data_IF_863823299215
#
_entry.id   IF_863823299215
#
_cell.length_a   1.000
_cell.length_b   1.000
_cell.length_c   1.000
_cell.angle_alpha   90.00
_cell.angle_beta   90.00
_cell.angle_gamma   90.00
#
_symmetry.space_group_name_H-M   'P 1'
#
loop_
_entity.id
_entity.type
_entity.pdbx_description
1 polymer ?
#
# COMPACT_ATOMS: atom_id res chain seq x y z
N UNK A 1 0.82 8.75 23.49
CA UNK A 1 0.15 7.48 22.77
C UNK A 1 -1.02 7.69 23.24
N UNK A 2 -2.31 8.38 22.52
CA UNK A 2 -3.40 7.96 22.99
C UNK A 2 -3.62 6.94 21.63
N UNK A 3 -4.36 5.35 22.54
CA UNK A 3 -5.01 4.99 21.61
C UNK A 3 -6.72 5.24 21.59
N UNK A 4 -7.03 4.98 20.34
CA UNK A 4 -8.59 5.49 19.65
C UNK A 4 -9.40 4.11 19.26
N UNK A 5 -10.29 3.38 19.84
CA UNK A 5 -11.02 2.55 19.46
C UNK A 5 -11.74 2.64 19.21
N UNK A 6 -12.72 2.15 17.89
CA UNK A 6 -13.38 2.02 16.90
C UNK A 6 -13.86 0.70 16.53
N UNK A 7 -15.34 0.25 17.09
CA UNK A 7 -16.29 -0.31 17.05
C UNK A 7 -16.42 -0.57 15.75
N UNK A 8 -16.34 -1.88 14.76
CA UNK A 8 -17.04 -1.93 13.68
C UNK A 8 -18.45 -2.22 13.84
N UNK A 9 -18.90 -1.96 13.03
CA UNK A 9 -20.58 -2.04 12.85
C UNK A 9 -21.00 -3.80 12.55
N UNK A 10 -21.80 -4.08 12.20
CA UNK A 10 -22.59 -5.03 11.40
C UNK A 10 -21.67 -6.59 12.22
N UNK A 11 -20.94 -6.70 13.52
CA UNK A 11 -20.74 -7.47 14.06
C UNK A 11 -21.72 -8.89 14.40
N UNK A 12 -21.78 -9.83 14.37
CA UNK A 12 -22.23 -11.09 14.53
C UNK A 12 -23.08 -11.42 15.96
N UNK A 13 -23.87 -11.74 16.23
CA UNK A 13 -24.84 -12.03 17.49
C UNK A 13 -23.81 -12.03 18.51
N UNK A 14 -23.38 -11.68 19.58
CA UNK A 14 -22.25 -12.21 20.63
C UNK A 14 -20.65 -11.94 19.94
N UNK A 15 -20.50 -11.38 19.05
CA UNK A 15 -18.90 -11.06 18.65
C UNK A 15 -19.31 -9.32 18.63
N UNK A 16 -17.61 -9.29 18.72
CA UNK A 16 -17.46 -7.40 18.39
C UNK A 16 -16.45 -7.29 17.88
N UNK A 17 -16.21 -6.23 17.27
CA UNK A 17 -14.57 -6.13 16.14
C UNK A 17 -14.37 -4.79 16.49
N UNK A 18 -12.79 -4.37 16.64
CA UNK A 18 -12.70 -3.04 17.39
C UNK A 18 -11.29 -2.81 15.86
N UNK A 19 -11.43 -1.37 15.15
CA UNK A 19 -9.91 -1.08 14.88
C UNK A 19 -9.94 0.02 16.03
N UNK A 20 -7.70 -0.46 16.26
CA UNK A 20 -7.28 0.38 16.80
C UNK A 20 -6.41 1.08 16.16
N UNK A 21 -6.25 3.04 17.06
CA UNK A 21 -5.52 3.84 16.02
C UNK A 21 -4.78 4.15 17.18
N UNK A 22 -3.44 4.24 17.03
CA UNK A 22 -2.36 5.03 18.18
C UNK A 22 -2.03 5.87 17.57
N UNK A 23 -2.36 7.05 17.97
CA UNK A 23 -2.32 8.33 17.56
C UNK A 23 -1.02 9.09 18.73
N UNK A 24 0.04 9.64 18.03
CA UNK A 24 1.14 10.04 18.53
C UNK A 24 1.33 11.31 18.66
N UNK A 25 1.96 12.43 19.01
CA UNK A 25 2.60 13.53 19.24
C UNK A 25 1.06 14.90 18.78
N UNK A 26 1.46 16.09 18.36
CA UNK A 26 0.57 16.84 17.97
C UNK A 26 1.27 17.62 17.05
N UNK A 27 0.88 18.71 16.17
CA UNK A 27 1.16 19.61 15.03
C UNK A 27 -0.07 19.74 14.10
N UNK A 28 0.04 20.37 13.07
CA UNK A 28 -0.60 20.70 11.33
C UNK A 28 -0.29 19.44 11.07
N UNK A 29 1.04 19.14 10.59
CA UNK A 29 1.22 17.92 9.92
C UNK A 29 0.88 16.44 10.42
N UNK A 30 0.55 15.74 9.42
CA UNK A 30 -0.06 14.22 9.70
C UNK A 30 0.78 13.16 9.20
N UNK A 31 1.59 12.03 9.65
CA UNK A 31 0.93 11.12 8.88
C UNK A 31 0.56 9.67 9.09
N UNK A 32 -0.36 8.99 8.14
CA UNK A 32 -0.75 8.09 8.47
C UNK A 32 -0.61 6.95 8.34
N UNK A 33 -0.26 5.56 9.14
CA UNK A 33 0.29 4.39 8.90
C UNK A 33 -0.68 3.11 9.21
N UNK A 34 -0.96 2.32 8.56
CA UNK A 34 -1.42 1.26 8.57
C UNK A 34 -0.64 -0.05 8.10
N UNK A 35 -1.42 -0.88 8.83
CA UNK A 35 -0.58 -2.25 8.22
C UNK A 35 -1.73 -3.91 8.13
N UNK A 36 -1.51 -4.66 7.36
CA UNK A 36 -2.44 -5.76 7.30
C UNK A 36 -4.03 -5.48 6.70
N UNK A 37 -4.27 -4.60 6.10
CA UNK A 37 -4.87 -4.46 5.29
C UNK A 37 -5.49 -5.57 5.17
N UNK A 38 -4.84 -6.75 4.03
CA UNK A 38 -5.27 -7.76 3.82
C UNK A 38 -4.17 -8.14 4.95
N UNK A 39 -5.03 -8.97 5.53
CA UNK A 39 -4.64 -10.00 7.20
C UNK A 39 -3.74 -10.91 6.82
N UNK A 40 -3.27 -11.34 5.84
CA UNK A 40 -2.26 -12.57 5.87
C UNK A 40 -0.88 -11.73 5.44
N UNK A 41 -1.00 -10.55 4.94
CA UNK A 41 0.20 -9.60 4.76
C UNK A 41 1.28 -9.12 6.17
N UNK A 42 1.71 -10.47 7.07
CA UNK A 42 2.27 -10.04 8.25
C UNK A 42 3.88 -8.99 7.99
N UNK A 43 4.37 -9.21 7.43
CA UNK A 43 5.56 -8.07 7.69
C UNK A 43 4.99 -6.86 8.03
N UNK A 44 4.17 -6.57 7.39
CA UNK A 44 3.40 -4.86 8.00
C UNK A 44 3.17 -4.64 8.86
N UNK A 45 2.94 -6.06 9.90
CA UNK A 45 2.05 -6.02 11.07
C UNK A 45 3.48 -6.14 12.32
N UNK A 46 4.35 -6.65 12.03
CA UNK A 46 5.49 -6.94 12.44
C UNK A 46 5.92 -5.58 12.23
N UNK A 47 6.43 -4.85 11.29
CA UNK A 47 7.75 -3.73 11.39
C UNK A 47 6.15 -2.41 12.23
N UNK A 48 5.08 -2.48 11.93
CA UNK A 48 4.33 -1.66 12.73
C UNK A 48 4.49 -2.32 14.44
N UNK A 49 4.89 -2.69 14.73
CA UNK A 49 5.33 -3.27 15.96
C UNK A 49 6.48 -2.58 17.00
N UNK A 50 7.19 -2.61 15.79
CA UNK A 50 8.69 -1.84 15.97
C UNK A 50 8.40 -0.48 15.84
N UNK A 51 7.61 0.13 15.19
CA UNK A 51 7.12 1.44 15.11
C UNK A 51 6.50 1.64 15.63
N UNK A 52 5.42 1.49 16.32
CA UNK A 52 4.93 1.78 17.86
C UNK A 52 5.67 1.96 18.68
N UNK A 53 6.51 1.01 19.21
CA UNK A 53 7.97 0.67 20.14
C UNK A 53 8.76 2.32 20.16
N UNK A 54 9.12 2.38 18.77
CA UNK A 54 10.05 3.82 18.58
C UNK A 54 9.43 4.78 18.59
N UNK A 55 8.00 5.36 18.14
CA UNK A 55 7.59 6.11 18.25
C UNK A 55 7.07 6.57 19.72
N UNK A 56 6.67 5.75 20.39
CA UNK A 56 6.41 5.75 22.08
C UNK A 56 7.89 6.29 22.54
N UNK A 57 8.71 5.82 22.33
CA UNK A 57 10.45 6.71 22.68
C UNK A 57 10.43 8.02 22.85
N UNK A 58 10.19 8.38 20.59
CA UNK A 58 10.51 9.52 20.67
C UNK A 58 9.11 10.69 21.17
N UNK A 59 8.37 10.38 21.50
CA UNK A 59 6.94 11.08 22.15
C UNK A 59 7.71 11.11 23.42
N UNK A 60 8.10 10.22 24.59
CA UNK A 60 8.80 10.58 25.80
C UNK A 60 9.57 11.45 25.54
N UNK A 61 10.35 11.83 24.98
CA UNK A 61 11.53 12.71 24.22
C UNK A 61 11.38 13.66 23.77
N UNK A 62 9.63 14.40 23.43
CA UNK A 62 9.19 15.45 23.03
C UNK A 62 9.81 15.60 21.67
N UNK A 63 10.59 14.56 20.57
CA UNK A 63 10.68 14.43 19.26
C UNK A 63 9.84 14.23 18.78
N UNK A 64 8.60 14.72 18.56
CA UNK A 64 7.50 14.26 17.77
C UNK A 64 6.73 15.85 17.19
N UNK A 65 7.36 16.30 15.62
CA UNK A 65 6.59 17.65 15.73
C UNK A 65 5.42 18.07 14.69
N UNK A 66 4.87 16.69 14.75
CA UNK A 66 3.31 16.82 13.93
C UNK A 66 2.43 15.14 14.96
N UNK A 67 1.70 14.96 13.91
CA UNK A 67 0.52 13.96 14.64
C UNK A 67 1.21 12.87 13.25
N UNK A 68 1.39 11.23 14.18
CA UNK A 68 1.32 10.16 13.65
C UNK A 68 0.71 9.24 14.46
N UNK A 69 -0.63 8.69 13.00
CA UNK A 69 -0.73 7.77 13.64
C UNK A 69 -1.00 6.73 12.91
N UNK A 70 -0.96 5.60 14.04
CA UNK A 70 -0.67 3.92 13.43
C UNK A 70 -1.75 3.27 14.08
N UNK A 71 -2.24 2.39 12.60
CA UNK A 71 -2.81 1.31 12.78
C UNK A 71 -2.11 -0.19 12.46
N UNK A 72 -1.84 -0.75 13.65
CA UNK A 72 -1.09 -1.83 13.08
C UNK A 72 -1.59 -3.48 12.86
N UNK A 73 -3.22 -3.06 12.47
CA UNK A 73 -4.01 -4.29 12.55
C UNK A 73 -5.27 -3.61 11.53
N UNK A 74 -4.97 -3.30 10.31
CA UNK A 74 -6.33 -2.47 9.99
C UNK A 74 -7.51 -3.35 9.22
N UNK A 75 -7.28 -5.09 9.47
CA UNK A 75 -8.45 -5.65 9.00
C UNK A 75 -8.39 -6.90 10.24
N UNK A 76 -9.09 -6.59 11.32
CA UNK A 76 -9.48 -7.62 12.41
C UNK A 76 -10.51 -8.36 11.71
N UNK A 77 -11.33 -8.20 10.54
CA UNK A 77 -12.04 -9.40 10.33
C UNK A 77 -11.69 -10.72 9.28
N UNK A 78 -10.44 -10.58 8.48
CA UNK A 78 -9.35 -10.89 7.82
C UNK A 78 -8.84 -11.79 8.42
N UNK A 79 -8.25 -11.62 9.42
CA UNK A 79 -7.54 -11.84 10.92
C UNK A 79 -7.96 -13.56 10.96
N UNK A 80 -9.25 -12.93 11.62
CA UNK A 80 -10.60 -14.42 11.55
C UNK A 80 -10.43 -15.61 10.61
N UNK A 81 -10.09 -15.21 9.11
CA UNK A 81 -9.98 -16.22 8.71
C UNK A 81 -9.57 -17.26 7.81
N UNK A 82 -9.69 -18.41 8.75
CA UNK A 82 -8.67 -19.72 8.49
C UNK A 82 -9.38 -20.76 8.14
N UNK A 83 -8.92 -21.24 6.68
CA UNK A 83 -9.13 -22.26 6.02
C UNK A 83 -8.36 -23.82 6.18
N UNK A 84 -8.31 -24.71 7.41
CA UNK A 84 -7.18 -25.76 7.60
C UNK A 84 -6.04 -25.22 7.62
N UNK A 85 -5.90 -23.82 8.37
CA UNK A 85 -4.51 -23.71 8.09
C UNK A 85 -3.72 -22.56 7.20
N UNK A 86 -4.18 -22.49 6.34
CA UNK A 86 -4.65 -21.54 5.37
C UNK A 86 -4.87 -20.12 5.67
N UNK A 87 -4.64 -19.11 5.74
CA UNK A 87 -5.12 -17.89 6.11
C UNK A 87 -5.76 -17.28 4.94
N UNK A 88 -6.79 -16.78 4.71
CA UNK A 88 -7.30 -16.42 3.66
C UNK A 88 -7.50 -14.50 4.07
N UNK A 89 -6.68 -14.05 3.85
CA UNK A 89 -6.70 -12.73 4.68
C UNK A 89 -6.73 -11.52 3.72
N UNK A 90 -6.87 -12.14 2.15
CA UNK A 90 -6.53 -10.56 0.63
C UNK A 90 -8.36 -10.45 0.48
N UNK A 91 -9.07 -11.52 0.76
CA UNK A 91 -10.62 -11.11 0.13
C UNK A 91 -11.79 -11.58 1.46
N UNK A 92 -12.55 -11.32 1.75
CA UNK A 92 -13.81 -11.52 2.63
C UNK A 92 -14.69 -12.57 2.37
N UNK A 93 -14.51 -13.20 2.86
CA UNK A 93 -15.02 -14.67 2.73
C UNK A 93 -16.31 -15.03 2.44
N UNK A 94 -17.53 -13.67 2.67
CA UNK A 94 -18.51 -13.87 2.73
C UNK A 94 -19.50 -13.30 1.46
N UNK A 95 -17.94 -12.38 0.69
CA UNK A 95 -18.84 -11.82 0.07
C UNK A 95 -18.17 -11.84 -1.46
N UNK A 96 -16.54 -12.18 -1.17
CA UNK A 96 -15.40 -12.64 -2.33
C UNK A 96 -14.82 -11.11 -2.77
N UNK A 97 -14.94 -9.60 -1.76
CA UNK A 97 -14.77 -8.53 -1.86
C UNK A 97 -13.17 -8.64 -1.65
N UNK A 98 -12.05 -7.94 -2.37
CA UNK A 98 -11.11 -7.79 -2.03
C UNK A 98 -10.82 -6.15 -0.86
N UNK A 99 -10.49 -6.62 0.19
CA UNK A 99 -10.49 -5.96 1.65
C UNK A 99 -9.76 -4.36 0.99
N UNK A 100 -8.60 -4.53 -0.07
CA UNK A 100 -8.67 -3.29 -0.75
C UNK A 100 -8.30 -2.89 -1.92
N UNK A 101 -10.03 -3.02 -2.22
CA UNK A 101 -10.74 -2.54 -3.00
C UNK A 101 -11.71 -1.65 -2.95
N UNK A 102 -12.64 -0.71 -4.29
CA UNK A 102 -14.05 -0.43 -3.84
C UNK A 102 -13.68 1.00 -2.75
N UNK A 103 -12.97 1.51 -2.22
CA UNK A 103 -12.78 2.55 -1.36
C UNK A 103 -13.48 4.07 -1.95
N UNK A 104 -14.12 4.49 -1.16
CA UNK A 104 -15.37 5.90 -1.83
C UNK A 104 -14.38 6.85 -2.13
N UNK A 105 -14.64 6.80 -3.30
CA UNK A 105 -14.00 8.08 -4.55
C UNK A 105 -14.52 9.48 -4.13
N UNK A 106 -13.82 10.41 -3.39
CA UNK A 106 -13.88 11.70 -3.14
C UNK A 106 -14.04 12.89 -4.13
N UNK A 107 -13.36 12.49 -5.09
CA UNK A 107 -12.91 13.97 -5.87
C UNK A 107 -14.18 14.60 -6.24
N UNK A 108 -15.24 13.65 -6.79
CA UNK A 108 -16.51 14.52 -7.43
C UNK A 108 -17.83 15.17 -6.31
N UNK A 109 -17.66 14.50 -5.50
CA UNK A 109 -18.57 15.23 -4.21
C UNK A 109 -17.98 16.27 -3.69
N UNK A 110 -16.31 16.42 -3.37
CA UNK A 110 -15.78 17.32 -3.21
C UNK A 110 -15.81 17.98 -3.35
N UNK A 111 -15.33 18.20 -4.71
CA UNK A 111 -15.32 19.09 -5.54
C UNK A 111 -16.91 19.54 -6.35
N UNK A 112 -18.30 19.33 -5.65
CA UNK A 112 -19.40 20.03 -5.55
C UNK A 112 -19.31 21.11 -4.59
N UNK A 113 -18.95 20.26 -3.21
CA UNK A 113 -18.85 21.25 -2.26
C UNK A 113 -18.01 22.48 -2.38
N UNK A 114 -16.63 22.52 -3.28
CA UNK A 114 -15.49 23.26 -3.13
C UNK A 114 -15.86 24.41 -4.41
N UNK A 115 -17.03 24.53 -5.02
CA UNK A 115 -17.27 25.20 -6.45
C UNK A 115 -17.07 26.60 -5.84
N UNK A 116 -16.42 26.92 -6.58
CA UNK A 116 -16.18 28.45 -6.22
C UNK A 116 -15.93 29.08 -5.18
N UNK A 117 -15.30 28.18 -4.03
CA UNK A 117 -13.97 28.50 -2.50
C UNK A 117 -12.86 28.97 -2.53
N UNK A 118 -12.33 27.92 -3.75
CA UNK A 118 -11.07 27.57 -3.63
C UNK A 118 -10.23 28.97 -4.49
N UNK A 119 -8.79 29.07 -3.91
CA UNK A 119 -7.96 30.33 -5.11
C UNK A 119 -6.89 30.23 -4.76
N UNK A 120 -6.32 31.58 -4.78
CA UNK A 120 -4.71 31.77 -4.83
C UNK A 120 -3.92 31.20 -3.57
N UNK A 121 -4.44 30.91 -2.44
CA UNK A 121 -3.80 30.50 -1.28
C UNK A 121 -4.04 28.77 -1.10
N UNK A 122 -2.53 28.06 -1.19
CA UNK A 122 -2.74 26.76 -1.48
C UNK A 122 -2.50 26.08 -0.14
N UNK A 123 -2.34 26.69 0.64
CA UNK A 123 -2.78 25.92 2.23
C UNK A 123 -4.10 26.20 2.75
N UNK A 124 -5.02 27.19 2.40
CA UNK A 124 -6.41 27.28 2.61
C UNK A 124 -6.80 26.41 1.93
N UNK A 125 -6.48 26.37 0.46
CA UNK A 125 -7.09 25.52 -0.29
C UNK A 125 -6.99 23.93 0.41
N UNK A 126 -5.95 23.53 0.61
CA UNK A 126 -5.60 22.14 1.23
C UNK A 126 -6.63 21.64 2.51
N UNK A 127 -6.52 23.02 3.72
CA UNK A 127 -7.38 22.86 5.23
C UNK A 127 -8.94 22.62 4.66
N UNK A 128 -9.14 23.29 3.09
CA UNK A 128 -10.59 23.60 2.51
C UNK A 128 -10.83 21.98 2.38
N UNK A 129 -9.60 21.25 1.41
CA UNK A 129 -10.55 19.98 1.20
C UNK A 129 -10.11 18.85 2.08
N UNK A 130 -9.55 19.47 2.95
CA UNK A 130 -9.31 18.38 4.07
C UNK A 130 -10.59 17.81 4.79
N UNK A 131 -11.41 18.91 4.96
CA UNK A 131 -12.63 19.13 5.49
C UNK A 131 -13.54 18.67 4.56
N UNK A 132 -13.96 19.28 3.26
CA UNK A 132 -14.73 19.00 2.49
C UNK A 132 -14.94 16.92 2.55
N UNK A 133 -13.38 16.64 2.11
CA UNK A 133 -13.14 14.97 2.31
C UNK A 133 -14.19 14.20 3.65
N UNK A 134 -13.60 15.05 4.92
CA UNK A 134 -14.00 14.91 6.08
C UNK A 134 -15.57 14.76 6.28
N UNK A 135 -16.16 16.14 5.60
CA UNK A 135 -17.93 16.00 5.71
C UNK A 135 -18.73 15.37 5.33
N UNK A 136 -17.78 15.19 3.74
CA UNK A 136 -18.11 13.62 3.07
C UNK A 136 -18.40 12.45 2.85
N UNK A 137 -17.60 12.27 4.04
CA UNK A 137 -17.31 10.97 4.75
C UNK A 137 -18.34 10.90 5.72
N UNK A 138 -18.70 11.95 6.35
CA UNK A 138 -20.02 11.98 7.62
C UNK A 138 -20.87 12.12 6.83
N UNK A 139 -21.22 12.51 6.04
CA UNK A 139 -22.18 12.40 4.82
C UNK A 139 -22.50 11.21 4.60
N UNK A 140 -22.10 10.38 4.04
CA UNK A 140 -22.27 8.60 3.44
C UNK A 140 -23.20 8.17 4.13
N UNK A 141 -24.25 7.59 3.85
CA UNK A 141 -25.21 6.42 4.34
C UNK A 141 -24.77 5.91 5.85
N UNK A 142 -25.37 5.34 6.29
CA UNK A 142 -24.94 4.13 7.68
C UNK A 142 -24.41 2.91 6.89
N UNK A 143 -22.73 2.80 7.32
CA UNK A 143 -22.51 1.55 6.05
C UNK A 143 -23.27 0.28 6.43
N UNK A 144 -23.54 -0.56 5.31
CA UNK A 144 -24.30 -1.77 5.44
C UNK A 144 -23.69 -2.95 5.17
N UNK A 145 -22.41 -3.03 5.62
CA UNK A 145 -21.55 -4.37 5.47
C UNK A 145 -20.40 -3.99 7.09
N UNK A 146 -20.12 -4.83 7.05
CA UNK A 146 -18.54 -4.86 8.41
C UNK A 146 -17.29 -4.06 7.94
N UNK A 147 -16.84 -5.04 6.56
CA UNK A 147 -16.29 -4.31 5.77
C UNK A 147 -16.37 -2.42 5.15
N UNK A 148 -17.28 -2.06 4.41
CA UNK A 148 -17.45 -1.03 4.15
C UNK A 148 -17.38 0.30 5.54
N UNK A 149 -17.70 0.05 6.67
CA UNK A 149 -17.51 0.38 7.91
C UNK A 149 -15.93 0.50 8.34
N UNK A 150 -15.00 -0.57 7.98
CA UNK A 150 -13.80 -0.50 8.23
C UNK A 150 -13.28 0.55 7.18
N UNK A 151 -13.44 0.27 5.92
CA UNK A 151 -13.07 1.13 5.13
C UNK A 151 -13.33 2.52 5.28
N UNK A 152 -14.72 2.58 5.35
CA UNK A 152 -14.79 4.34 5.88
C UNK A 152 -14.28 4.79 7.50
N UNK A 153 -13.65 3.96 8.03
CA UNK A 153 -12.54 4.47 9.22
C UNK A 153 -11.55 4.78 9.24
N UNK A 154 -11.44 3.41 8.30
CA UNK A 154 -10.04 3.73 7.49
C UNK A 154 -9.42 5.45 6.94
N UNK A 155 -10.20 4.99 5.78
CA UNK A 155 -10.01 6.62 4.81
C UNK A 155 -10.75 7.87 5.88
N UNK A 156 -11.63 8.00 6.32
CA UNK A 156 -11.48 9.18 7.74
C UNK A 156 -10.26 9.31 8.59
N UNK A 157 -9.73 8.66 8.60
CA UNK A 157 -8.27 9.03 9.38
C UNK A 157 -7.66 9.39 8.76
N UNK A 158 -7.11 8.66 7.25
CA UNK A 158 -5.90 8.68 6.42
C UNK A 158 -6.58 10.20 5.46
N UNK A 159 -7.97 10.37 5.20
CA UNK A 159 -7.80 11.38 4.15
C UNK A 159 -7.46 12.78 4.90
N UNK A 160 -6.95 13.32 5.78
CA UNK A 160 -6.27 14.81 6.84
C UNK A 160 -4.77 14.56 6.28
N UNK A 161 -4.43 13.14 6.06
CA UNK A 161 -3.03 13.19 6.17
C UNK A 161 -2.29 14.01 5.35
N UNK A 162 -1.06 14.50 5.68
CA UNK A 162 0.18 15.19 4.55
C UNK A 162 0.99 13.30 3.89
N UNK A 163 0.73 12.55 4.45
CA UNK A 163 1.62 11.50 3.98
C UNK A 163 0.57 9.77 4.84
N UNK A 164 0.54 8.96 3.39
CA UNK A 164 -0.06 7.91 3.58
C UNK A 164 1.12 6.86 3.84
N UNK A 165 1.05 5.52 4.68
CA UNK A 165 1.75 4.59 3.95
C UNK A 165 0.78 3.24 4.55
N UNK A 166 0.49 2.26 3.43
CA UNK A 166 0.06 1.34 3.61
C UNK A 166 0.41 0.41 3.46
N UNK A 167 1.11 -0.59 4.21
CA UNK A 167 2.33 -1.67 4.38
C UNK A 167 1.19 -2.51 4.20
N UNK A 168 1.97 -3.40 3.44
CA UNK A 168 1.43 -4.70 2.66
C UNK A 168 2.44 -5.42 2.61
N UNK A 169 2.50 -6.73 1.58
CA UNK A 169 3.95 -7.79 1.34
C UNK A 169 3.15 -8.48 0.16
N UNK A 170 4.05 -9.16 -0.70
CA UNK A 170 3.27 -10.02 -1.69
C UNK A 170 3.86 -11.23 -1.16
N UNK A 171 3.20 -12.49 -1.50
CA UNK A 171 3.74 -13.65 -1.96
C UNK A 171 5.42 -14.16 -1.76
N UNK A 172 6.08 -14.37 -2.54
CA UNK A 172 7.49 -13.96 -2.37
C UNK A 172 8.02 -13.18 -2.95
N UNK A 173 8.49 -12.33 -2.46
CA UNK A 173 8.35 -10.49 -3.13
C UNK A 173 10.09 -9.68 -3.00
N UNK A 174 10.62 -8.71 -3.88
CA UNK A 174 11.64 -8.00 -3.38
C UNK A 174 10.44 -6.91 -2.61
N UNK A 175 11.06 -5.60 -1.92
CA UNK A 175 10.72 -4.50 -1.13
C UNK A 175 10.41 -3.58 -2.58
N UNK A 176 9.42 -3.42 -2.78
CA UNK A 176 8.64 -2.63 -3.76
C UNK A 176 7.45 -1.45 -3.32
N UNK A 177 7.11 -0.39 -4.35
CA UNK A 177 6.09 0.26 -3.69
C UNK A 177 5.03 0.46 -4.91
N UNK A 178 4.06 0.91 -4.52
CA UNK A 178 3.26 1.62 -5.79
C UNK A 178 2.57 2.84 -5.12
N UNK A 179 2.49 3.67 -6.22
CA UNK A 179 2.51 5.36 -6.19
C UNK A 179 1.83 6.00 -7.67
N UNK A 180 1.65 7.36 -7.23
CA UNK A 180 1.46 8.21 -8.13
C UNK A 180 2.60 8.73 -8.83
N UNK A 181 2.60 9.02 -10.09
CA UNK A 181 4.12 9.33 -11.04
C UNK A 181 4.50 10.28 -10.55
N UNK A 182 3.21 11.37 -10.25
CA UNK A 182 3.81 12.71 -9.69
C UNK A 182 4.82 12.89 -8.24
N UNK A 183 4.03 12.18 -7.83
CA UNK A 183 4.76 11.61 -6.49
C UNK A 183 6.00 11.32 -6.38
N UNK A 184 6.43 10.97 -7.46
CA UNK A 184 7.96 9.73 -7.53
C UNK A 184 9.13 10.38 -6.83
N UNK A 185 9.63 11.60 -7.58
CA UNK A 185 10.16 12.58 -6.75
C UNK A 185 10.57 12.87 -5.69
N UNK A 186 9.54 12.33 -4.78
CA UNK A 186 9.24 12.79 -3.23
C UNK A 186 9.70 11.41 -2.38
N UNK A 187 9.23 10.65 -3.27
CA UNK A 187 8.83 8.67 -2.43
C UNK A 187 10.65 7.84 -2.79
N UNK A 188 11.48 8.74 -4.11
CA UNK A 188 12.81 8.26 -3.89
C UNK A 188 13.68 8.34 -2.59
N UNK A 189 13.22 9.20 -1.65
CA UNK A 189 14.39 9.34 -0.42
C UNK A 189 13.85 8.29 0.45
N UNK A 190 12.34 7.64 0.64
CA UNK A 190 11.78 6.58 1.32
C UNK A 190 12.49 5.01 0.96
N UNK A 191 12.53 4.92 -1.06
CA UNK A 191 13.00 4.00 -1.58
C UNK A 191 14.75 3.84 -1.06
N UNK A 192 15.18 4.70 -0.57
CA UNK A 192 16.59 4.95 -0.76
C UNK A 192 17.11 4.48 0.85
N UNK A 193 15.73 4.71 2.16
CA UNK A 193 16.36 4.04 2.77
C UNK A 193 15.84 2.74 3.36
N UNK A 194 14.53 2.16 2.46
CA UNK A 194 14.14 1.08 2.30
C UNK A 194 14.98 -0.22 1.68
N UNK A 195 15.42 0.27 0.65
CA UNK A 195 16.54 -0.93 -0.20
C UNK A 195 15.13 -1.28 -1.18
N UNK A 196 14.43 -0.36 -1.41
CA UNK A 196 12.96 -0.55 -2.59
C UNK A 196 13.71 -1.00 -3.67
N UNK A 197 13.22 -1.88 -4.28
CA UNK A 197 13.93 -2.54 -5.90
C UNK A 197 13.25 -1.87 -7.06
N UNK A 198 12.18 -1.21 -6.68
CA UNK A 198 11.36 -0.59 -7.77
C UNK A 198 9.41 0.47 -7.48
N UNK A 199 9.63 1.42 -7.88
CA UNK A 199 8.61 2.11 -7.78
C UNK A 199 7.32 1.38 -9.15
N UNK A 200 6.35 1.01 -8.65
CA UNK A 200 5.13 0.93 -9.86
C UNK A 200 4.35 2.16 -10.04
N UNK A 201 4.23 2.76 -10.88
CA UNK A 201 3.82 4.05 -10.87
C UNK A 201 2.54 4.00 -11.94
N UNK A 202 1.66 4.37 -11.49
CA UNK A 202 0.15 4.76 -12.22
C UNK A 202 -1.06 5.55 -11.81
N UNK A 203 -1.03 6.63 -12.36
CA UNK A 203 -2.55 7.64 -12.00
C UNK A 203 -3.69 6.56 -11.32
N UNK A 204 -4.24 5.70 -12.17
CA UNK A 204 -5.13 4.71 -11.89
C UNK A 204 -5.10 3.58 -12.29
N UNK A 205 -5.04 2.60 -11.28
CA UNK A 205 -4.82 1.00 -11.21
C UNK A 205 -6.18 0.52 -11.73
N UNK A 206 -7.13 0.83 -11.63
CA UNK A 206 -8.51 0.59 -11.78
C UNK A 206 -8.98 -0.39 -10.63
N UNK A 207 -8.66 -0.19 -9.59
CA UNK A 207 -9.41 -0.69 -8.34
C UNK A 207 -9.74 0.32 -7.35
N UNK A 208 -9.22 1.44 -6.90
CA UNK A 208 -9.40 1.73 -5.99
C UNK A 208 -9.23 1.80 -4.65
N UNK A 209 -7.67 1.54 -4.55
CA UNK A 209 -7.50 0.81 -3.57
C UNK A 209 -6.74 1.76 -2.76
N UNK A 210 -6.74 1.53 -1.22
CA UNK A 210 -6.70 2.79 -0.62
C UNK A 210 -5.29 3.69 -0.60
N UNK A 211 -4.50 3.46 -1.44
CA UNK A 211 -3.27 4.98 -1.23
C UNK A 211 -4.07 5.54 -2.82
N UNK A 212 -4.61 5.19 -3.59
CA UNK A 212 -5.03 5.55 -4.57
C UNK A 212 -6.39 6.32 -3.85
N UNK A 213 -7.15 5.70 -3.25
CA UNK A 213 -8.36 6.46 -2.76
C UNK A 213 -8.35 7.59 -1.59
N UNK A 214 -6.40 7.70 -1.35
CA UNK A 214 -6.11 9.16 -0.46
C UNK A 214 -5.06 10.33 -1.29
N UNK A 215 -4.88 9.57 -2.02
CA UNK A 215 -3.94 10.59 -3.49
C UNK A 215 -4.87 11.18 -4.33
N UNK A 216 -5.52 10.11 -5.33
CA UNK A 216 -6.18 10.49 -6.47
C UNK A 216 -7.09 11.42 -6.49
N UNK A 217 -7.75 11.83 -5.33
CA UNK A 217 -8.69 12.95 -5.21
C UNK A 217 -7.87 14.28 -5.42
N UNK A 218 -6.70 14.27 -4.88
CA UNK A 218 -6.05 15.43 -5.03
C UNK A 218 -5.41 16.00 -6.16
N UNK A 219 -4.91 14.88 -7.12
CA UNK A 219 -4.69 14.73 -8.43
C UNK A 219 -5.88 15.79 -9.06
N UNK A 220 -7.13 14.85 -9.09
CA UNK A 220 -8.03 14.77 -9.83
C UNK A 220 -9.03 16.02 -9.50
N UNK A 221 -8.78 17.26 -8.24
CA UNK A 221 -9.50 18.31 -7.78
C UNK A 221 -7.99 19.21 -8.43
N UNK A 222 -6.76 19.13 -8.68
CA UNK A 222 -6.18 20.01 -8.72
C UNK A 222 -6.19 20.10 -10.58
N UNK A 223 -7.09 19.33 -11.13
CA UNK A 223 -7.16 19.43 -12.43
C UNK A 223 -8.71 19.86 -12.81
N UNK A 224 -9.78 19.51 -11.90
CA UNK A 224 -10.95 20.18 -11.85
C UNK A 224 -10.71 21.34 -11.70
N UNK A 225 -10.09 22.19 -10.78
CA UNK A 225 -9.94 23.50 -10.45
C UNK A 225 -8.67 24.19 -11.07
N UNK A 226 -8.22 24.38 -12.11
CA UNK A 226 -6.99 24.48 -12.70
C UNK A 226 -6.61 26.14 -12.58
N UNK A 227 -7.63 26.81 -12.48
CA UNK A 227 -7.35 28.57 -11.60
C UNK A 227 -7.13 28.19 -10.30
N UNK A 228 -7.16 28.04 -9.57
CA UNK A 228 -7.10 27.64 -8.07
C UNK A 228 -5.50 26.59 -7.78
N UNK A 229 -5.20 27.39 -6.62
CA UNK A 229 -3.35 26.43 -6.62
C UNK A 229 -4.31 25.67 -5.12
N UNK A 230 -4.30 24.33 -6.11
CA UNK A 230 -4.17 22.82 -5.13
C UNK A 230 -3.19 21.77 -5.41
N UNK A 231 -2.46 21.99 -4.10
CA UNK A 231 -0.89 20.67 -4.51
C UNK A 231 -1.76 19.98 -4.24
N UNK A 232 -0.95 18.49 -4.37
CA UNK A 232 -0.79 17.16 -3.98
C UNK A 232 -0.69 16.41 -2.78
N UNK A 233 -1.66 17.27 -1.83
CA UNK A 233 -1.08 17.63 -0.55
C UNK A 233 -1.29 16.12 0.31
N UNK A 234 -1.56 14.80 -0.10
CA UNK A 234 -1.65 13.90 0.62
C UNK A 234 -0.37 12.78 -0.27
N UNK A 235 1.09 12.66 0.03
CA UNK A 235 1.57 11.91 -0.19
C UNK A 235 1.19 10.18 0.27
N UNK A 236 0.80 9.52 -0.87
CA UNK A 236 0.20 8.18 -0.15
C UNK A 236 0.87 6.99 -1.14
N UNK A 237 1.08 5.56 -0.22
CA UNK A 237 1.96 4.52 -1.29
C UNK A 237 1.59 3.51 -0.53
N UNK A 238 1.48 2.42 -1.11
CA UNK A 238 1.80 1.21 -0.72
C UNK A 238 2.71 0.60 -1.03
N UNK A 239 3.45 0.27 0.60
CA UNK A 239 5.02 -0.41 0.18
C UNK A 239 4.50 -1.71 0.67
N UNK A 240 5.11 -2.74 -0.06
CA UNK A 240 5.28 -3.88 0.15
C UNK A 240 6.48 -4.44 0.74
N UNK A 241 6.34 -5.07 1.73
CA UNK A 241 7.91 -5.66 2.98
C UNK A 241 8.45 -6.70 2.71
N UNK A 242 7.95 -7.54 1.00
CA UNK A 242 8.73 -8.35 0.75
C UNK A 242 7.65 -9.78 0.51
N UNK A 243 7.83 -10.78 0.86
CA UNK A 243 7.34 -12.03 1.10
C UNK A 243 6.18 -12.03 2.17
N UNK A 244 5.77 -12.92 2.12
CA UNK A 244 4.43 -13.14 3.49
C UNK A 244 4.95 -13.73 4.76
N UNK A 245 6.43 -14.40 4.52
CA UNK A 245 7.24 -15.19 5.32
C UNK A 245 8.28 -14.32 6.30
N UNK A 246 8.29 -13.09 5.37
CA UNK A 246 9.68 -11.94 5.90
C UNK A 246 8.80 -11.70 7.36
N UNK A 247 8.97 -12.08 8.62
CA UNK A 247 8.19 -11.68 9.63
C UNK A 247 9.19 -11.31 10.99
N UNK A 248 10.59 -11.47 10.37
CA UNK A 248 12.18 -11.59 11.18
C UNK A 248 12.49 -10.39 11.82
N UNK A 249 13.34 -10.20 12.92
CA UNK A 249 13.11 -9.35 13.94
C UNK A 249 14.09 -8.31 13.25
N UNK A 250 15.44 -8.46 12.57
CA UNK A 250 16.14 -7.67 12.09
C UNK A 250 15.46 -6.95 10.71
N UNK A 251 14.77 -7.34 9.92
CA UNK A 251 13.63 -6.82 8.72
C UNK A 251 12.78 -5.96 9.19
N UNK A 252 12.27 -6.50 10.44
CA UNK A 252 11.14 -5.73 10.76
C UNK A 252 11.55 -4.17 11.28
N UNK A 253 12.62 -4.44 12.29
CA UNK A 253 13.47 -3.01 13.01
C UNK A 253 14.46 -2.15 11.51
N UNK A 254 14.18 -2.95 10.66
CA UNK A 254 15.32 -2.22 9.15
C UNK A 254 14.03 -1.01 8.66
N UNK A 255 12.86 -2.37 8.70
CA UNK A 255 12.03 -1.25 8.23
C UNK A 255 11.33 -0.15 8.75
N UNK A 256 11.54 -0.33 10.15
CA UNK A 256 10.18 0.75 10.85
C UNK A 256 11.15 1.89 11.08
N UNK A 257 13.12 1.57 11.28
CA UNK A 257 14.03 2.72 11.42
C UNK A 257 14.06 3.50 9.91
N UNK A 258 13.65 3.00 9.09
CA UNK A 258 13.44 3.55 7.50
C UNK A 258 12.50 4.45 7.41
N UNK A 259 11.48 3.84 7.56
CA UNK A 259 9.86 4.57 7.61
C UNK A 259 10.51 5.82 8.22
N UNK A 260 10.98 5.71 9.75
CA UNK A 260 11.06 6.94 11.12
C UNK A 260 12.45 7.30 10.00
N UNK A 261 13.28 7.64 9.61
CA UNK A 261 14.40 8.45 8.97
C UNK A 261 13.53 9.10 7.89
N UNK A 262 12.50 8.39 7.04
CA UNK A 262 11.95 8.66 6.01
C UNK A 262 11.11 10.47 6.92
N UNK A 263 10.27 9.99 7.90
CA UNK A 263 9.34 10.76 8.33
C UNK A 263 10.30 12.01 8.97
N UNK A 264 11.00 11.58 9.23
CA UNK A 264 12.16 13.15 9.78
C UNK A 264 12.55 13.71 8.76
N UNK A 265 12.76 13.50 7.54
CA UNK A 265 13.08 14.43 6.95
C UNK A 265 12.11 14.82 6.01
N UNK A 266 10.67 14.43 6.35
CA UNK A 266 9.45 15.17 6.10
C UNK A 266 9.24 16.24 7.45
N UNK A 267 10.11 16.48 8.39
CA UNK A 267 9.85 17.08 9.16
C UNK A 267 8.63 16.75 10.16
N UNK A 268 8.48 15.67 10.51
CA UNK A 268 7.36 15.01 11.56
C UNK A 268 8.17 14.80 12.83
N UNK A 269 9.28 14.75 12.66
CA UNK A 269 9.96 13.88 13.62
C UNK A 269 11.48 14.84 13.50
N UNK A 270 11.63 15.32 14.90
CA UNK A 270 12.76 16.16 15.51
C UNK A 270 14.08 15.16 15.33
N UNK A 271 15.43 16.30 15.53
CA UNK A 271 16.54 15.15 15.60
C UNK A 271 17.06 14.72 14.68
N UNK A 272 18.59 14.64 14.73
CA UNK A 272 19.80 14.34 13.24
C UNK A 272 19.07 12.09 13.34
N UNK A 273 19.01 11.94 12.30
CA UNK A 273 18.79 10.62 11.08
C UNK A 273 19.21 10.25 10.32
N UNK A 274 19.99 8.70 10.31
CA UNK A 274 20.82 8.75 9.30
C UNK A 274 20.82 9.05 8.09
N UNK A 275 21.50 9.13 6.89
CA UNK A 275 20.97 9.73 6.09
C UNK A 275 20.70 7.92 5.11
N UNK A 276 19.47 7.74 3.87
CA UNK A 276 19.55 6.76 3.07
C UNK A 276 20.86 6.23 2.89
N UNK A 277 21.24 4.34 3.24
CA UNK A 277 22.14 4.03 2.63
C UNK A 277 22.27 3.09 1.43
N UNK A 278 20.86 3.51 0.84
CA UNK A 278 21.33 2.44 -0.65
C UNK A 278 20.61 3.91 -1.70
N UNK A 279 20.92 3.75 -3.17
CA UNK A 279 20.48 4.46 -4.04
C UNK A 279 18.98 4.33 -4.25
N UNK A 280 18.17 5.27 -4.34
CA UNK A 280 16.90 5.47 -4.87
C UNK A 280 16.93 4.38 -6.11
N UNK A 281 15.51 3.77 -6.20
CA UNK A 281 15.38 2.78 -7.04
C UNK A 281 14.71 3.57 -8.41
N UNK A 282 14.41 2.99 -9.34
CA UNK A 282 13.80 3.43 -10.64
C UNK A 282 12.31 3.20 -10.49
N UNK A 283 11.60 4.53 -10.94
CA UNK A 283 10.32 4.61 -11.26
C UNK A 283 9.56 4.17 -12.54
N UNK A 284 8.82 2.82 -12.68
CA UNK A 284 8.40 1.81 -13.94
C UNK A 284 6.97 2.07 -13.96
N UNK A 285 6.93 2.43 -14.88
CA UNK A 285 4.90 2.52 -15.78
C UNK A 285 4.85 0.78 -14.92
N UNK A 286 3.47 1.07 -14.26
CA UNK A 286 3.03 -0.10 -13.29
C UNK A 286 2.30 -1.17 -14.66
N UNK A 287 2.01 0.03 -16.09
CA UNK A 287 1.30 -0.90 -16.83
C UNK A 287 2.17 -1.76 -17.62
N UNK A 288 3.70 -1.72 -17.54
CA UNK A 288 5.14 -2.25 -17.93
C UNK A 288 4.98 -3.57 -17.36
N UNK A 289 4.47 -3.67 -16.55
CA UNK A 289 4.71 -5.21 -15.48
C UNK A 289 4.46 -5.85 -16.67
N UNK A 290 5.30 -7.49 -16.92
CA UNK A 290 4.72 -8.76 -17.47
C UNK A 290 4.26 -9.24 -16.37
N UNK A 291 3.18 -10.41 -16.62
CA UNK A 291 2.79 -11.46 -15.89
C UNK A 291 2.98 -12.74 -16.84
N UNK A 292 4.18 -13.41 -16.32
CA UNK A 292 4.09 -14.76 -16.91
C UNK A 292 3.32 -16.05 -16.14
N UNK A 293 2.76 -17.01 -17.11
CA UNK A 293 1.81 -17.93 -16.82
C UNK A 293 2.35 -18.69 -17.36
N UNK A 294 2.21 -20.34 -16.64
CA UNK A 294 2.46 -21.53 -17.35
C UNK A 294 1.47 -21.94 -18.83
N UNK A 295 2.38 -22.51 -18.79
CA UNK A 295 1.80 -23.06 -20.56
C UNK A 295 0.91 -24.19 -20.14
N UNK A 296 1.53 -24.96 -18.98
CA UNK A 296 0.54 -26.21 -18.41
C UNK A 296 0.69 -26.34 -16.83
N UNK A 297 0.06 -27.37 -16.33
CA UNK A 297 0.02 -27.65 -15.00
C UNK A 297 1.31 -28.40 -14.75
N UNK A 298 2.03 -28.28 -13.68
CA UNK A 298 3.32 -28.67 -12.90
C UNK A 298 4.12 -28.53 -11.99
N UNK A 299 4.75 -29.21 -11.54
CA UNK A 299 6.05 -28.47 -10.22
C UNK A 299 6.29 -27.26 -10.85
N UNK A 300 6.73 -26.38 -10.19
CA UNK A 300 7.62 -24.92 -10.46
C UNK A 300 8.90 -24.91 -9.92
N UNK A 301 9.76 -24.64 -10.93
CA UNK A 301 11.22 -24.70 -10.26
C UNK A 301 11.94 -22.78 -10.50
N UNK A 302 11.93 -22.07 -9.62
CA UNK A 302 12.14 -20.75 -9.91
C UNK A 302 14.17 -20.85 -9.96
N UNK A 303 14.01 -20.07 -11.15
CA UNK A 303 15.48 -20.35 -11.31
C UNK A 303 16.33 -18.62 -11.09
N UNK A 304 15.22 -17.64 -10.87
CA UNK A 304 16.15 -16.31 -10.47
C UNK A 304 14.78 -16.21 -9.09
N UNK A 305 15.47 -15.17 -8.10
CA UNK A 305 14.94 -14.67 -7.16
C UNK A 305 14.83 -13.56 -7.20
N UNK A 306 13.24 -12.77 -6.47
CA UNK A 306 13.02 -11.72 -6.43
C UNK A 306 13.82 -10.55 -6.00
N UNK A 307 13.94 -9.34 -6.27
CA UNK A 307 14.51 -8.69 -6.58
C UNK A 307 16.07 -8.67 -7.60
N UNK A 308 16.09 -9.71 -8.29
CA UNK A 308 17.22 -9.64 -9.44
C UNK A 308 16.42 -8.91 -10.59
N UNK A 309 17.32 -7.86 -10.96
CA UNK A 309 17.46 -7.51 -12.65
C UNK A 309 17.49 -8.64 -13.53
N UNK A 310 16.50 -8.83 -14.31
CA UNK A 310 16.25 -9.97 -15.66
C UNK A 310 16.56 -8.78 -17.43
N UNK A 311 17.22 -9.81 -18.36
CA UNK A 311 17.28 -9.81 -19.43
C UNK A 311 15.89 -10.15 -20.34
N UNK A 312 15.34 -9.68 -20.86
CA UNK A 312 14.44 -10.42 -22.23
C UNK A 312 15.07 -11.52 -22.70
N UNK A 313 14.48 -12.45 -22.58
CA UNK A 313 14.69 -13.79 -22.87
C UNK A 313 15.79 -14.64 -21.80
N UNK A 314 15.46 -14.02 -20.79
CA UNK A 314 16.72 -14.60 -19.45
C UNK A 314 15.61 -15.61 -18.82
N UNK A 315 15.90 -16.83 -18.43
CA UNK A 315 15.23 -18.12 -17.86
C UNK A 315 14.62 -17.67 -16.15
N UNK A 316 13.41 -17.50 -15.79
CA UNK A 316 12.75 -17.15 -14.97
C UNK A 316 11.87 -18.35 -14.03
N UNK A 317 11.61 -19.56 -14.75
CA UNK A 317 11.17 -20.32 -14.18
C UNK A 317 10.85 -22.19 -14.84
N UNK A 318 11.18 -22.75 -14.67
CA UNK A 318 10.56 -24.06 -15.39
C UNK A 318 8.92 -24.67 -14.72
N UNK A 319 8.53 -25.20 -15.71
CA UNK A 319 7.36 -25.85 -15.40
C UNK A 319 7.43 -27.57 -15.76
N UNK A 320 7.90 -28.54 -14.62
CA UNK A 320 7.64 -29.63 -15.06
C UNK A 320 6.52 -30.17 -14.85
N UNK A 321 6.26 -31.41 -16.17
CA UNK A 321 5.07 -32.13 -15.82
C UNK A 321 5.94 -33.76 -15.81
N UNK A 322 5.86 -34.27 -14.80
CA UNK A 322 6.35 -35.93 -14.91
C UNK A 322 5.31 -36.79 -15.29
N UNK A 323 4.44 -36.32 -15.67
CA UNK A 323 3.25 -37.62 -16.39
C UNK A 323 3.29 -37.56 -17.66
N UNK A 324 3.76 -36.52 -18.59
CA UNK A 324 4.06 -36.39 -19.58
C UNK A 324 5.59 -36.47 -20.50
N UNK A 325 6.57 -36.03 -19.34
CA UNK A 325 8.14 -35.94 -19.20
C UNK A 325 8.19 -34.71 -19.85
N UNK A 326 7.51 -33.67 -19.90
CA UNK A 326 7.79 -32.42 -19.98
C UNK A 326 8.29 -31.39 -19.15
N UNK A 327 9.30 -30.88 -19.88
CA UNK A 327 9.85 -29.68 -18.91
C UNK A 327 9.92 -27.91 -19.81
N UNK A 328 9.04 -27.19 -19.29
CA UNK A 328 8.78 -25.70 -20.60
C UNK A 328 9.56 -24.71 -19.54
N UNK A 329 10.47 -24.05 -19.59
CA UNK A 329 11.36 -23.33 -19.65
C UNK A 329 10.48 -21.75 -20.05
N UNK A 330 10.04 -20.61 -18.85
CA UNK A 330 9.47 -19.70 -19.05
C UNK A 330 10.76 -18.24 -18.88
N UNK A 331 10.45 -17.40 -19.95
CA UNK A 331 11.81 -16.53 -19.65
C UNK A 331 10.84 -14.69 -20.01
N UNK A 332 11.68 -13.95 -19.89
CA UNK A 332 11.49 -12.87 -19.24
C UNK A 332 11.25 -12.46 -21.16
N UNK A 333 9.70 -11.72 -21.57
CA UNK A 333 9.33 -11.03 -22.60
C UNK A 333 10.08 -9.45 -22.39
N UNK A 334 10.33 -9.15 -21.13
CA UNK A 334 10.67 -7.58 -21.09
C UNK A 334 11.98 -7.73 -19.98
N UNK A 335 12.78 -6.59 -20.42
CA UNK A 335 13.80 -6.47 -19.36
C UNK A 335 13.80 -5.65 -18.18
N UNK A 336 13.63 -5.56 -16.94
CA UNK A 336 13.52 -5.42 -15.69
C UNK A 336 13.81 -5.70 -14.81
N UNK A 337 12.57 -5.31 -13.12
CA UNK A 337 13.28 -6.19 -12.01
C UNK A 337 12.04 -6.95 -11.75
N UNK A 338 12.30 -8.78 -11.82
CA UNK A 338 11.43 -9.30 -11.31
C UNK A 338 11.59 -9.58 -9.38
N UNK A 339 10.52 -8.18 -9.34
CA UNK A 339 9.96 -8.05 -8.35
C UNK A 339 8.94 -9.31 -7.14
N UNK A 340 8.39 -9.80 -7.59
CA UNK A 340 7.33 -10.79 -7.22
C UNK A 340 6.92 -12.43 -7.82
N UNK A 341 7.31 -13.45 -6.59
CA UNK A 341 7.19 -14.66 -7.52
C UNK A 341 5.47 -15.19 -6.65
N UNK A 342 5.28 -16.28 -7.70
CA UNK A 342 4.00 -16.77 -6.78
C UNK A 342 4.39 -17.69 -5.66
N UNK A 343 3.82 -18.17 -4.47
CA UNK A 343 4.40 -19.02 -3.07
C UNK A 343 4.07 -19.97 -3.84
N UNK A 344 3.00 -20.80 -4.60
CA UNK A 344 2.78 -22.00 -4.97
C UNK A 344 4.22 -22.56 -5.58
N UNK A 345 3.79 -23.70 -5.64
CA UNK A 345 5.03 -24.64 -6.42
C UNK A 345 4.39 -25.31 -7.34
N UNK A 346 3.04 -25.51 -7.44
CA UNK A 346 2.50 -26.08 -8.29
C UNK A 346 1.70 -24.68 -9.87
N UNK A 347 1.85 -24.94 -10.77
CA UNK A 347 0.90 -24.22 -12.11
C UNK A 347 -0.11 -24.48 -12.36
N UNK A 348 -0.70 -23.47 -12.21
CA UNK A 348 -2.18 -23.81 -12.96
C UNK A 348 -2.98 -23.16 -13.75
N UNK A 349 -3.59 -23.70 -14.17
CA UNK A 349 -4.58 -22.05 -15.23
C UNK A 349 -4.75 -20.85 -14.57
N UNK A 350 -4.51 -20.26 -15.17
CA UNK A 350 -5.09 -18.71 -15.06
C UNK A 350 -4.47 -18.15 -13.92
N UNK A 351 -3.03 -18.44 -13.35
CA UNK A 351 -2.61 -17.90 -11.92
C UNK A 351 -1.26 -16.70 -12.60
N UNK A 352 -0.82 -16.22 -12.65
CA UNK A 352 0.40 -15.55 -13.14
C UNK A 352 1.46 -16.15 -11.89
N UNK A 353 3.06 -16.59 -12.44
CA UNK A 353 3.76 -17.31 -11.58
C UNK A 353 4.74 -15.96 -11.21
N UNK A 354 5.34 -15.42 -12.06
CA UNK A 354 6.48 -14.04 -12.06
C UNK A 354 5.79 -12.72 -12.70
N UNK A 355 6.12 -12.03 -11.84
CA UNK A 355 6.09 -10.59 -12.06
C UNK A 355 7.09 -9.73 -12.80
N UNK A 356 7.71 -9.43 -13.77
CA UNK A 356 8.75 -8.19 -14.26
C UNK A 356 8.53 -7.04 -14.79
N UNK A 357 9.01 -5.88 -13.55
CA UNK A 357 8.33 -4.57 -13.93
C UNK A 357 9.37 -3.91 -14.97
N UNK A 358 8.72 -4.02 -16.34
CA UNK A 358 9.51 -3.24 -17.88
C UNK A 358 9.32 -1.33 -17.84
N UNK A 359 10.53 -1.11 -18.55
CA UNK A 359 10.15 0.15 -19.41
C UNK A 359 9.31 0.56 -19.74
N UNK A 360 8.48 -0.03 -20.82
CA UNK A 360 7.75 -0.23 -21.83
C UNK A 360 6.68 -0.65 -21.13
N UNK A 361 5.03 0.46 -21.49
CA UNK A 361 4.22 -0.09 -21.52
C UNK A 361 3.46 -1.60 -22.27
N UNK A 362 3.01 -2.38 -21.73
CA UNK A 362 2.37 -3.51 -22.12
C UNK A 362 0.91 -4.06 -21.70
N UNK A 363 0.45 -3.59 -21.02
CA UNK A 363 -1.44 -3.28 -20.70
C UNK A 363 -1.49 -2.02 -20.21
N UNK A 364 -2.77 -2.16 -20.48
CA UNK A 364 -3.83 -1.18 -20.99
C UNK A 364 -5.39 -1.34 -19.81
N UNK A 365 -6.01 -0.21 -19.47
CA UNK A 365 -7.24 -0.61 -18.62
C UNK A 365 -6.81 -0.74 -17.43
N UNK A 366 -7.90 -1.64 -16.91
CA UNK A 366 -7.46 -2.39 -15.21
C UNK A 366 -6.16 -3.18 -15.16
N UNK A 367 -5.51 -2.51 -14.20
CA UNK A 367 -3.99 -2.99 -14.21
C UNK A 367 -3.70 -4.01 -13.21
N UNK A 368 -4.81 -4.36 -11.71
CA UNK A 368 -4.72 -5.07 -10.91
C UNK A 368 -5.45 -6.70 -11.56
N UNK A 369 -4.56 -7.59 -10.57
CA UNK A 369 -5.06 -8.63 -11.70
C UNK A 369 -6.11 -9.63 -10.49
N UNK A 370 -6.72 -9.24 -9.26
CA UNK A 370 -7.99 -9.47 -8.34
C UNK A 370 -9.43 -9.28 -8.69
#
# INVERSE_FOLDING_TARGET
MERIDHRLPWGHLGCERQLSVFRFGKGERKAYIQASLHADELPGMRAAWELKKRLTELEQQGALNGVIELVPVANPMGLGQLLQGSHQGRFEIGSGKNFNRDFVELSAPVAELLQGKLGDDPHANVRMIRQAMTDTLNALPAPSSQLQGMQRLLLSHACTADIVLDLHCDAEAALHMYALPQHWPQWRSLSAHLNVKVGLLAEDSGGSSFDEACSLPWLRLSQAFPEAQVPLACLATTLELGGQADTGRDEAIFHAEGILAFLAEQGLIKGEWPAPQYEPCEGLPFEGTELLFAPHAGVISYLRKAGDWVEKGEPIFEVIDPLEDRVSTLCAGTSGVLFAVERLRYAQAGFWLAKVAGREALRHGRLLND
#
